data_IF_829277169328
#
_entry.id   IF_829277169328
#
_cell.length_a   1.000
_cell.length_b   1.000
_cell.length_c   1.000
_cell.angle_alpha   90.00
_cell.angle_beta   90.00
_cell.angle_gamma   90.00
#
_symmetry.space_group_name_H-M   'P 1'
#
loop_
_entity.id
_entity.type
_entity.pdbx_description
1 polymer ?
#
# COMPACT_ATOMS: atom_id res chain seq x y z
N UNK A 1 17.49 -15.63 -60.53
CA UNK A 1 17.35 -14.34 -59.43
C UNK A 1 18.25 -13.26 -59.34
N UNK A 2 17.85 -12.21 -59.46
CA UNK A 2 18.62 -11.58 -59.73
C UNK A 2 19.01 -10.69 -57.98
N UNK A 3 20.64 -10.58 -57.79
CA UNK A 3 21.49 -10.09 -56.97
C UNK A 3 20.40 -9.32 -56.05
N UNK A 4 19.57 -8.33 -56.42
CA UNK A 4 18.83 -7.06 -55.75
C UNK A 4 17.51 -7.81 -54.99
N UNK A 5 17.21 -9.06 -55.67
CA UNK A 5 16.01 -9.56 -55.18
C UNK A 5 16.37 -10.79 -53.92
N UNK A 6 17.56 -10.69 -53.83
CA UNK A 6 18.39 -11.47 -52.59
C UNK A 6 18.21 -10.60 -51.32
N UNK A 7 19.10 -9.14 -51.86
CA UNK A 7 19.20 -8.14 -50.35
C UNK A 7 17.71 -7.86 -50.09
N UNK A 8 16.72 -7.62 -50.69
CA UNK A 8 15.57 -7.57 -50.12
C UNK A 8 14.68 -8.25 -49.21
N UNK A 9 14.54 -9.31 -49.75
CA UNK A 9 14.43 -10.52 -48.99
C UNK A 9 15.39 -10.76 -47.55
N UNK A 10 16.70 -10.84 -47.53
CA UNK A 10 17.66 -10.75 -46.41
C UNK A 10 17.26 -8.99 -45.84
N UNK A 11 16.79 -8.02 -46.14
CA UNK A 11 16.90 -6.87 -45.01
C UNK A 11 15.25 -7.05 -45.27
N UNK A 12 14.13 -7.82 -45.39
CA UNK A 12 12.97 -8.18 -45.02
C UNK A 12 12.92 -9.22 -43.59
N UNK A 13 13.56 -10.44 -43.82
CA UNK A 13 13.78 -11.30 -42.85
C UNK A 13 14.51 -10.60 -41.70
N UNK A 14 15.63 -10.01 -41.91
CA UNK A 14 16.30 -9.03 -40.77
C UNK A 14 15.14 -7.85 -39.67
N UNK A 15 14.52 -6.95 -40.46
CA UNK A 15 13.60 -6.31 -39.97
C UNK A 15 12.33 -6.61 -39.39
N UNK A 16 11.97 -8.09 -39.88
CA UNK A 16 10.68 -8.75 -39.07
C UNK A 16 11.56 -9.25 -37.68
N UNK A 17 12.92 -10.13 -37.91
CA UNK A 17 13.65 -10.39 -36.67
C UNK A 17 13.80 -9.35 -35.69
N UNK A 18 13.90 -7.94 -36.22
CA UNK A 18 13.98 -6.94 -35.48
C UNK A 18 12.62 -6.25 -34.33
N UNK A 19 11.74 -6.31 -35.29
CA UNK A 19 10.58 -6.05 -35.10
C UNK A 19 9.93 -7.13 -33.73
N UNK A 20 10.53 -8.72 -34.08
CA UNK A 20 9.72 -9.77 -33.01
C UNK A 20 10.19 -9.62 -31.55
N UNK A 21 11.79 -9.16 -32.08
CA UNK A 21 12.73 -9.21 -30.43
C UNK A 21 12.79 -8.01 -29.96
N UNK A 22 12.83 -7.03 -30.57
CA UNK A 22 12.76 -5.90 -30.13
C UNK A 22 11.34 -5.32 -29.32
N UNK A 23 10.31 -5.75 -30.59
CA UNK A 23 8.85 -5.52 -29.42
C UNK A 23 8.60 -6.15 -28.21
N UNK A 24 9.02 -7.21 -28.94
CA UNK A 24 9.23 -8.45 -27.77
C UNK A 24 9.71 -8.21 -26.40
N UNK A 25 10.73 -7.51 -26.15
CA UNK A 25 11.41 -7.34 -24.76
C UNK A 25 10.64 -5.61 -24.42
N UNK A 26 10.37 -5.17 -25.34
CA UNK A 26 9.46 -3.80 -24.44
C UNK A 26 8.29 -4.02 -23.70
N UNK A 27 7.30 -5.08 -24.58
CA UNK A 27 6.09 -5.71 -23.90
C UNK A 27 6.55 -6.54 -22.18
N UNK A 28 7.74 -7.57 -22.54
CA UNK A 28 8.27 -7.64 -21.50
C UNK A 28 8.20 -7.30 -20.35
N UNK A 29 8.94 -6.31 -20.71
CA UNK A 29 9.71 -5.49 -19.46
C UNK A 29 8.35 -4.27 -18.92
N UNK A 30 7.56 -3.88 -19.86
CA UNK A 30 6.06 -3.67 -19.01
C UNK A 30 5.26 -4.22 -18.41
N UNK A 31 4.73 -5.24 -18.70
CA UNK A 31 3.93 -6.41 -18.07
C UNK A 31 4.76 -6.68 -16.33
N UNK A 32 6.15 -6.61 -16.30
CA UNK A 32 6.81 -6.93 -15.33
C UNK A 32 6.55 -5.87 -13.66
N UNK A 33 7.31 -4.84 -14.62
CA UNK A 33 6.81 -3.64 -13.83
C UNK A 33 5.37 -3.13 -13.66
N UNK A 34 4.42 -3.28 -14.74
CA UNK A 34 2.75 -3.20 -14.05
C UNK A 34 2.61 -4.18 -13.07
N UNK A 35 2.93 -5.47 -12.82
CA UNK A 35 2.50 -6.89 -12.11
C UNK A 35 2.88 -6.51 -10.82
N UNK A 36 4.80 -5.94 -10.50
CA UNK A 36 5.25 -5.71 -9.00
C UNK A 36 4.65 -4.75 -8.27
N UNK A 37 4.20 -3.15 -8.85
CA UNK A 37 3.36 -2.44 -8.03
C UNK A 37 2.08 -2.71 -7.88
N UNK A 38 1.52 -3.28 -8.46
CA UNK A 38 -0.17 -3.57 -8.27
C UNK A 38 0.31 -4.92 -7.39
N UNK A 39 0.44 -5.77 -7.45
CA UNK A 39 0.64 -6.76 -6.67
C UNK A 39 1.49 -6.50 -4.86
N UNK A 40 1.74 -5.03 -5.00
CA UNK A 40 2.43 -4.47 -3.28
C UNK A 40 1.24 -3.39 -3.31
N UNK A 41 0.61 -2.97 -3.84
CA UNK A 41 -0.59 -2.39 -3.15
C UNK A 41 -1.76 -3.23 -2.88
N UNK A 42 -1.54 -4.76 -3.54
CA UNK A 42 -2.99 -5.16 -2.64
C UNK A 42 -2.43 -6.48 -1.73
N UNK A 43 -1.31 -6.46 -1.62
CA UNK A 43 -0.78 -7.80 -0.67
C UNK A 43 -1.50 -7.88 0.39
N UNK A 44 -1.74 -6.91 1.18
CA UNK A 44 -2.40 -6.46 2.27
C UNK A 44 -4.02 -6.87 2.01
N UNK A 45 -4.98 -7.01 0.88
CA UNK A 45 -5.90 -6.66 1.17
C UNK A 45 -6.72 -8.23 1.87
N UNK A 46 -6.09 -9.50 1.84
CA UNK A 46 -6.15 -10.33 2.48
C UNK A 46 -6.70 -10.56 3.61
N UNK A 47 -5.93 -9.33 4.14
CA UNK A 47 -6.96 -8.76 5.34
C UNK A 47 -7.74 -7.76 5.85
N UNK A 48 -8.21 -7.24 4.46
CA UNK A 48 -9.79 -6.63 4.58
C UNK A 48 -10.68 -7.20 4.95
N UNK A 49 -11.10 -7.25 5.83
CA UNK A 49 -12.56 -7.64 6.25
C UNK A 49 -13.94 -6.95 6.60
N UNK A 50 -15.06 -6.83 7.19
CA UNK A 50 -16.05 -6.47 7.09
C UNK A 50 -16.52 -6.80 8.71
N UNK A 51 -16.99 -6.04 9.32
CA UNK A 51 -17.59 -6.42 10.74
C UNK A 51 -19.32 -6.61 10.69
N UNK A 52 -19.73 -7.17 11.59
CA UNK A 52 -21.18 -7.22 11.60
C UNK A 52 -22.43 -6.89 11.07
N UNK A 53 -21.74 -5.07 11.10
CA UNK A 53 -22.69 -3.84 10.40
C UNK A 53 -22.24 -3.66 9.07
N UNK A 54 -21.20 -4.23 8.41
CA UNK A 54 -20.93 -4.53 7.26
C UNK A 54 -19.66 -3.04 7.24
N UNK A 55 -18.65 -3.01 8.27
CA UNK A 55 -17.92 -1.57 8.01
C UNK A 55 -16.55 -2.16 7.80
N UNK A 56 -15.47 -1.81 6.97
CA UNK A 56 -14.17 -2.48 6.79
C UNK A 56 -13.66 -2.21 8.13
N UNK A 57 -13.11 -3.76 8.21
CA UNK A 57 -11.80 -3.79 9.54
C UNK A 57 -11.04 -4.41 8.54
N UNK A 58 -9.53 -4.37 9.72
CA UNK A 58 -8.24 -4.66 8.93
C UNK A 58 -8.54 -6.03 10.01
N UNK A 59 -8.29 -7.26 9.79
CA UNK A 59 -8.23 -8.63 10.72
C UNK A 59 -6.70 -9.31 10.52
N UNK A 60 -6.00 -9.00 11.54
CA UNK A 60 -4.27 -9.69 10.87
C UNK A 60 -4.07 -10.39 12.61
N UNK A 61 -5.37 -11.18 12.71
CA UNK A 61 -5.46 -12.07 13.95
C UNK A 61 -4.29 -13.18 13.75
N UNK A 62 -3.16 -13.62 14.40
CA UNK A 62 -2.25 -14.35 14.38
C UNK A 62 -1.23 -14.16 13.08
N UNK A 63 -1.24 -12.89 12.80
CA UNK A 63 0.12 -12.19 11.86
C UNK A 63 1.16 -11.65 12.74
N UNK A 64 2.46 -11.84 12.56
CA UNK A 64 2.99 -10.81 13.26
C UNK A 64 3.53 -9.46 13.29
N UNK A 65 4.22 -9.14 14.31
CA UNK A 65 3.77 -7.50 14.37
C UNK A 65 4.38 -6.55 13.14
N UNK A 66 5.49 -7.38 12.49
CA UNK A 66 5.90 -6.56 11.15
C UNK A 66 4.81 -6.43 9.82
N UNK A 67 4.40 -7.30 9.66
CA UNK A 67 2.76 -8.31 8.81
C UNK A 67 1.53 -6.96 9.39
N UNK A 68 1.62 -6.65 10.60
CA UNK A 68 0.58 -6.15 11.38
C UNK A 68 0.61 -4.85 10.91
N UNK A 69 1.86 -3.97 11.26
CA UNK A 69 2.64 -2.71 11.06
C UNK A 69 2.05 -2.25 9.37
N UNK A 70 2.76 -3.09 8.26
CA UNK A 70 2.91 -2.70 7.15
C UNK A 70 1.56 -2.87 6.36
N UNK A 71 0.58 -3.74 6.95
CA UNK A 71 -0.81 -3.53 6.59
C UNK A 71 -1.33 -2.41 6.95
N UNK A 72 -1.41 -1.83 8.02
CA UNK A 72 -1.92 -0.99 8.43
C UNK A 72 -1.31 0.43 7.67
N UNK A 73 -0.22 0.60 7.62
CA UNK A 73 0.59 1.58 6.90
C UNK A 73 0.23 1.86 5.35
N UNK A 74 0.24 0.93 4.91
CA UNK A 74 -0.89 0.60 3.21
C UNK A 74 -2.68 0.34 3.46
N UNK A 75 -3.12 0.62 4.36
CA UNK A 75 -4.64 0.77 4.33
C UNK A 75 -4.90 1.47 4.28
N UNK A 76 -6.31 1.65 3.71
CA UNK A 76 -7.57 3.24 3.64
C UNK A 76 -7.66 2.99 4.47
N UNK A 77 -8.12 2.07 5.38
CA UNK A 77 -8.34 2.44 6.71
C UNK A 77 -7.69 3.67 7.73
N UNK A 78 -6.18 3.56 7.10
CA UNK A 78 -5.55 4.96 7.84
C UNK A 78 -6.12 6.27 7.33
N UNK A 79 -6.44 6.54 6.58
CA UNK A 79 -7.21 7.65 5.99
C UNK A 79 -8.41 7.86 6.83
N UNK A 80 -9.41 7.03 6.91
CA UNK A 80 -10.26 7.08 7.45
C UNK A 80 -9.87 7.48 9.04
N UNK A 81 -9.12 6.79 9.60
CA UNK A 81 -8.59 7.10 10.59
C UNK A 81 -7.60 8.31 11.01
N UNK A 82 -7.47 9.07 10.42
CA UNK A 82 -6.79 10.36 9.76
C UNK A 82 -7.80 11.53 10.02
N UNK A 83 -8.49 11.36 9.54
CA UNK A 83 -10.13 12.20 9.29
C UNK A 83 -10.44 12.33 10.53
N UNK A 84 -10.13 11.51 11.62
CA UNK A 84 -11.18 11.70 13.00
C UNK A 84 -10.33 12.45 13.77
N UNK A 85 -9.22 13.34 13.61
CA UNK A 85 -8.23 14.00 13.90
C UNK A 85 -9.16 15.45 13.66
N UNK A 86 -9.18 16.54 15.17
CA UNK A 86 -8.04 16.01 16.05
C UNK A 86 -8.88 15.04 17.56
N UNK A 87 -10.01 14.50 16.99
CA UNK A 87 -10.77 13.87 18.24
C UNK A 87 -10.03 12.85 18.79
N UNK A 88 -9.09 12.44 19.72
CA UNK A 88 -8.07 11.41 20.03
C UNK A 88 -9.19 10.49 20.72
N UNK A 89 -10.18 10.43 21.06
CA UNK A 89 -11.43 9.44 21.56
C UNK A 89 -12.01 8.80 20.56
N UNK A 90 -12.38 9.37 19.48
CA UNK A 90 -13.07 9.05 18.55
C UNK A 90 -11.80 7.86 17.63
N UNK A 91 -10.84 8.37 17.86
CA UNK A 91 -9.70 7.57 17.05
C UNK A 91 -9.06 6.35 17.45
N UNK A 92 -9.08 6.67 19.13
CA UNK A 92 -8.95 5.56 19.89
C UNK A 92 -10.17 4.20 20.01
N UNK A 93 -11.31 4.74 19.92
CA UNK A 93 -12.67 3.74 19.70
C UNK A 93 -12.67 3.41 18.32
N UNK A 94 -11.94 4.18 16.91
CA UNK A 94 -11.84 3.15 15.22
C UNK A 94 -10.93 2.54 15.86
N UNK A 95 -10.08 2.50 16.25
CA UNK A 95 -9.14 1.91 16.79
C UNK A 95 -9.17 -0.27 17.30
N UNK A 96 -9.73 0.40 18.36
CA UNK A 96 -10.38 -1.12 18.83
C UNK A 96 -11.58 -1.56 18.30
N UNK A 97 -12.42 -0.83 17.42
CA UNK A 97 -13.87 -1.14 16.76
C UNK A 97 -12.92 -2.23 14.98
N UNK A 98 -12.59 -1.35 14.88
CA UNK A 98 -12.24 -1.78 13.28
C UNK A 98 -10.76 -2.14 13.13
N UNK A 99 -9.87 -2.40 14.20
CA UNK A 99 -8.31 -2.90 14.19
C UNK A 99 -7.66 -4.32 14.96
N UNK A 100 -8.20 -5.30 14.40
CA UNK A 100 -8.21 -6.60 14.73
C UNK A 100 -6.57 -7.04 14.94
N UNK A 101 -5.76 -6.55 16.09
CA UNK A 101 -4.89 -7.42 15.69
C UNK A 101 -3.92 -7.06 16.97
N UNK A 102 -3.74 -8.09 18.16
CA UNK A 102 -3.52 -6.97 19.74
C UNK A 102 -2.56 -6.26 19.46
N UNK A 103 -1.37 -6.76 18.78
CA UNK A 103 -0.16 -6.13 18.82
C UNK A 103 0.06 -4.67 17.99
N UNK A 104 -0.89 -4.38 16.66
CA UNK A 104 -1.20 -3.11 15.72
C UNK A 104 -1.86 -2.44 17.02
N UNK A 105 -3.08 -2.69 17.50
CA UNK A 105 -3.78 -2.44 18.62
C UNK A 105 -3.62 -1.37 19.47
N UNK A 106 -2.93 -2.03 20.29
CA UNK A 106 -1.75 -1.87 21.30
C UNK A 106 -0.83 -0.60 20.58
N UNK A 107 -0.04 -1.09 20.06
CA UNK A 107 0.77 0.40 19.38
C UNK A 107 -0.01 1.78 18.69
N UNK A 108 -1.24 1.03 17.72
CA UNK A 108 -1.78 2.66 17.78
C UNK A 108 -2.65 3.46 18.78
N UNK A 109 -3.01 2.52 19.49
CA UNK A 109 -3.65 3.27 21.31
C UNK A 109 -2.04 3.76 21.75
N UNK A 110 -1.40 3.48 21.88
CA UNK A 110 0.34 3.96 22.27
C UNK A 110 0.65 5.44 21.97
N UNK A 111 0.29 5.56 20.34
CA UNK A 111 0.97 6.47 19.38
C UNK A 111 -0.40 7.39 19.55
N UNK A 112 -1.34 7.41 19.63
CA UNK A 112 -2.59 7.99 19.75
C UNK A 112 -2.45 8.47 21.17
N UNK A 113 -2.18 7.83 22.28
CA UNK A 113 -1.69 8.76 24.02
C UNK A 113 -1.01 9.45 23.69
N UNK A 114 0.69 9.15 22.68
CA UNK A 114 1.87 10.01 23.23
C UNK A 114 1.40 11.43 22.15
N UNK A 115 0.53 11.27 21.01
CA UNK A 115 0.33 12.62 20.08
C UNK A 115 -0.31 13.31 20.68
N UNK A 116 -1.26 12.94 21.77
CA UNK A 116 -2.44 13.26 22.53
C UNK A 116 -1.45 14.39 23.58
N UNK A 117 -1.09 13.96 24.14
CA UNK A 117 -0.26 14.87 25.28
C UNK A 117 0.19 15.56 24.91
N UNK A 118 0.90 15.16 23.84
CA UNK A 118 2.08 16.36 23.63
C UNK A 118 1.55 17.72 22.53
N UNK A 119 0.41 17.19 22.06
CA UNK A 119 -0.76 18.04 20.81
C UNK A 119 -1.48 19.16 22.38
N UNK A 120 -1.92 18.22 23.65
CA UNK A 120 -2.49 19.20 24.55
C UNK A 120 -1.92 19.94 25.32
N UNK A 121 -0.65 19.57 25.30
CA UNK A 121 0.65 20.39 26.25
C UNK A 121 1.75 21.08 25.07
N UNK A 122 1.08 21.36 24.22
CA UNK A 122 1.33 22.95 23.03
C UNK A 122 3.02 22.33 22.80
N UNK A 123 3.51 20.68 22.98
CA UNK A 123 4.92 20.54 21.89
C UNK A 123 4.79 20.48 21.42
N UNK A 124 4.19 20.05 20.28
CA UNK A 124 3.84 19.76 19.11
C UNK A 124 2.64 20.40 18.08
N UNK A 125 2.84 21.24 17.40
CA UNK A 125 1.64 21.88 16.44
C UNK A 125 0.59 20.75 15.39
N UNK A 126 -0.54 20.72 15.60
CA UNK A 126 -1.70 19.87 14.65
C UNK A 126 -1.08 19.53 13.54
N UNK A 127 -0.38 19.81 12.95
CA UNK A 127 0.49 19.29 11.52
C UNK A 127 1.41 18.21 11.98
N UNK A 128 2.01 18.22 13.11
CA UNK A 128 2.88 17.76 13.86
C UNK A 128 2.60 16.02 14.14
N UNK A 129 1.36 16.67 15.07
CA UNK A 129 0.83 15.91 15.71
C UNK A 129 -0.20 14.35 14.80
N UNK A 130 -0.82 15.22 13.82
CA UNK A 130 -1.12 14.52 12.10
C UNK A 130 0.00 13.84 11.98
N UNK A 131 1.17 14.47 11.52
CA UNK A 131 2.05 13.51 10.78
C UNK A 131 2.49 12.49 11.33
N UNK A 132 3.09 12.68 13.21
CA UNK A 132 3.18 11.41 14.05
C UNK A 132 2.22 10.30 14.04
N UNK A 133 0.88 10.71 13.59
CA UNK A 133 -0.08 9.42 13.56
C UNK A 133 -0.26 8.82 12.32
N UNK A 134 0.16 9.52 11.50
CA UNK A 134 0.19 8.86 9.97
C UNK A 134 1.22 7.70 9.57
N UNK A 135 2.49 7.31 10.32
CA UNK A 135 3.01 6.30 10.08
C UNK A 135 3.06 5.61 11.33
N UNK A 136 2.97 4.18 11.30
CA UNK A 136 3.33 3.44 12.62
C UNK A 136 4.52 2.96 12.28
N UNK A 137 5.57 3.14 13.37
CA UNK A 137 6.80 2.57 13.39
C UNK A 137 7.04 0.89 14.58
#
# INVERSE_FOLDING_TARGET
MDKAFLVYVAIGVGFLYFIVNFVGDIQSEDEKYRNDGYNQEHMYDKYKGQDSIGRDVLNLIGENESIQVAAWNESTLKEEYLELFPDFEEMSKFVKERVNGKILQSKLLAQISSAEDKFFSGTISAEEAKQELSTLK
#
